data_IF_991270765114
#
_entry.id   IF_991270765114
#
_cell.length_a   1.000
_cell.length_b   1.000
_cell.length_c   1.000
_cell.angle_alpha   90.00
_cell.angle_beta   90.00
_cell.angle_gamma   90.00
#
_symmetry.space_group_name_H-M   'P 1'
#
loop_
_entity.id
_entity.type
_entity.pdbx_description
1 polymer ?
#
# COMPACT_ATOMS: atom_id res chain seq x y z
N UNK A 1 11.12 -3.59 -15.78
CA UNK A 1 9.59 -2.88 -15.21
C UNK A 1 9.14 -2.99 -13.93
N UNK A 2 9.13 -1.35 -13.82
CA UNK A 2 8.97 -1.06 -11.99
C UNK A 2 7.56 -1.68 -11.96
N UNK A 3 7.21 -2.55 -10.58
CA UNK A 3 6.19 -2.65 -10.14
C UNK A 3 5.93 -2.20 -9.04
N UNK A 4 4.61 -1.27 -9.14
CA UNK A 4 4.41 -0.17 -8.02
C UNK A 4 3.30 -1.88 -6.64
N UNK A 5 3.39 -2.49 -7.09
CA UNK A 5 2.76 -3.24 -6.37
C UNK A 5 4.13 -3.87 -5.41
N UNK A 6 3.55 -3.59 -4.25
CA UNK A 6 4.75 -3.79 -3.13
C UNK A 6 3.91 -5.58 -2.57
N UNK A 7 5.34 -6.17 -2.15
CA UNK A 7 4.93 -7.58 -2.22
C UNK A 7 4.78 -7.73 -0.69
N UNK A 8 3.36 -8.29 -0.12
CA UNK A 8 2.91 -8.47 1.00
C UNK A 8 3.79 -9.59 1.83
N UNK A 9 3.92 -9.70 2.68
CA UNK A 9 4.42 -10.13 3.69
C UNK A 9 3.61 -10.39 5.21
N UNK A 10 2.32 -10.82 5.49
CA UNK A 10 1.25 -10.97 6.64
C UNK A 10 2.20 -11.98 7.19
N UNK A 11 2.12 -11.13 8.89
CA UNK A 11 2.12 -11.93 10.20
C UNK A 11 1.15 -11.99 11.21
N UNK A 12 0.85 -12.91 11.44
CA UNK A 12 -0.48 -13.79 12.38
C UNK A 12 0.14 -13.71 13.86
N UNK A 13 -0.45 -13.07 14.44
CA UNK A 13 0.10 -12.64 16.76
C UNK A 13 -1.02 -13.32 16.97
N UNK A 14 -1.37 -14.41 17.81
CA UNK A 14 -2.52 -14.02 18.94
C UNK A 14 -2.28 -13.45 20.14
N UNK A 15 -3.29 -12.85 21.00
CA UNK A 15 -2.81 -12.59 21.89
C UNK A 15 -3.87 -13.27 23.13
N UNK A 16 -3.30 -13.17 24.66
CA UNK A 16 -3.87 -14.52 25.45
C UNK A 16 -4.14 -13.31 26.71
N UNK A 17 -5.22 -13.41 27.24
CA UNK A 17 -5.41 -12.40 28.65
C UNK A 17 -4.96 -13.79 29.89
N UNK A 18 -3.96 -13.70 30.79
CA UNK A 18 -3.69 -14.23 31.75
C UNK A 18 -4.48 -14.91 32.86
N UNK A 19 -5.94 -14.48 33.24
CA UNK A 19 -7.18 -15.46 33.95
C UNK A 19 -7.92 -16.39 32.44
N UNK A 20 -7.62 -16.50 31.32
CA UNK A 20 -8.11 -17.32 30.33
C UNK A 20 -6.79 -18.35 29.29
N UNK A 21 -7.31 -19.26 29.03
CA UNK A 21 -6.37 -20.70 28.79
C UNK A 21 -5.16 -19.52 27.52
N UNK A 22 -3.83 -19.75 27.43
CA UNK A 22 -3.30 -19.30 26.62
C UNK A 22 -3.76 -20.64 25.23
N UNK A 23 -3.48 -21.98 25.79
CA UNK A 23 -3.62 -22.90 24.54
C UNK A 23 -4.50 -22.72 23.92
N UNK A 24 -5.87 -22.10 24.93
CA UNK A 24 -6.85 -22.05 23.69
C UNK A 24 -6.96 -21.02 22.38
N UNK A 25 -5.86 -19.69 22.94
CA UNK A 25 -5.87 -19.13 21.90
C UNK A 25 -4.85 -19.12 20.74
N UNK A 26 -3.54 -20.20 20.97
CA UNK A 26 -3.14 -20.24 20.56
C UNK A 26 -3.37 -21.81 19.58
N UNK A 27 -4.33 -22.58 20.20
CA UNK A 27 -5.03 -23.72 19.03
C UNK A 27 -5.63 -22.75 18.17
N UNK A 28 -6.89 -21.84 18.49
CA UNK A 28 -7.44 -21.35 17.17
C UNK A 28 -6.86 -20.18 16.74
N UNK A 29 -5.52 -19.70 16.51
CA UNK A 29 -4.55 -18.91 15.84
C UNK A 29 -4.17 -20.30 14.74
N UNK A 30 -3.74 -21.40 15.16
CA UNK A 30 -3.14 -22.11 14.38
C UNK A 30 -3.80 -22.60 13.50
N UNK A 31 -5.42 -22.78 14.30
CA UNK A 31 -6.81 -23.49 13.04
C UNK A 31 -6.54 -21.79 12.25
N UNK A 32 -6.70 -20.73 12.48
CA UNK A 32 -6.81 -20.02 11.60
C UNK A 32 -5.68 -20.13 10.46
N UNK A 33 -4.76 -19.67 11.05
CA UNK A 33 -3.33 -20.00 10.04
C UNK A 33 -3.69 -20.98 9.03
N UNK A 34 -3.92 -22.23 9.49
CA UNK A 34 -4.51 -23.35 8.37
C UNK A 34 -5.47 -23.09 7.49
N UNK A 35 -6.46 -22.41 8.05
CA UNK A 35 -7.76 -21.59 7.27
C UNK A 35 -7.41 -21.14 6.35
N UNK A 36 -6.28 -20.31 6.41
CA UNK A 36 -5.81 -18.88 5.18
C UNK A 36 -4.91 -19.72 4.55
N UNK A 37 -4.43 -21.05 4.55
CA UNK A 37 -3.49 -21.18 3.44
C UNK A 37 -3.93 -21.81 2.25
N UNK A 38 -5.45 -21.74 2.12
CA UNK A 38 -5.88 -21.50 0.76
C UNK A 38 -5.88 -20.19 -0.16
N UNK A 39 -6.12 -19.26 1.12
CA UNK A 39 -5.52 -17.76 0.41
C UNK A 39 -3.98 -17.04 -0.10
N UNK A 40 -3.34 -18.06 0.75
CA UNK A 40 -1.61 -17.43 0.62
C UNK A 40 -1.19 -17.81 1.65
N UNK A 41 0.37 -17.18 1.64
CA UNK A 41 1.25 -17.74 2.82
C UNK A 41 0.94 -16.60 4.02
N UNK A 42 0.94 -16.55 5.09
CA UNK A 42 0.97 -16.21 6.14
C UNK A 42 2.20 -16.54 7.51
N UNK A 43 2.63 -16.15 7.58
CA UNK A 43 4.00 -16.14 8.82
C UNK A 43 3.00 -16.64 10.42
N UNK A 44 3.26 -17.45 11.01
CA UNK A 44 2.37 -17.66 12.04
C UNK A 44 3.68 -17.49 12.80
N UNK A 45 3.66 -16.28 14.04
CA UNK A 45 4.55 -16.16 14.84
C UNK A 45 4.14 -16.78 16.34
N UNK A 46 5.71 -17.20 16.69
CA UNK A 46 5.41 -18.26 17.85
C UNK A 46 5.37 -17.82 19.43
N UNK A 47 5.22 -16.09 19.25
CA UNK A 47 4.70 -15.65 20.54
C UNK A 47 3.64 -15.37 20.85
N UNK A 48 2.66 -15.31 21.75
CA UNK A 48 1.49 -15.14 21.99
C UNK A 48 1.63 -13.74 22.76
N UNK A 49 1.14 -13.38 22.75
CA UNK A 49 0.75 -11.72 23.71
C UNK A 49 0.47 -12.14 24.77
N UNK A 50 0.33 -12.04 25.81
CA UNK A 50 -0.02 -12.27 26.98
C UNK A 50 0.15 -10.74 28.39
N UNK A 51 1.55 -9.85 27.99
CA UNK A 51 2.46 -9.15 28.72
C UNK A 51 2.82 -7.74 27.93
N UNK A 52 2.98 -6.88 28.12
CA UNK A 52 3.85 -6.04 27.67
C UNK A 52 5.52 -6.61 26.89
N UNK A 53 5.93 -7.48 28.16
CA UNK A 53 7.59 -8.37 28.25
C UNK A 53 7.11 -8.82 26.64
N UNK A 54 6.33 -9.70 25.86
CA UNK A 54 6.49 -10.26 25.16
C UNK A 54 6.18 -9.66 23.45
N UNK A 55 5.79 -8.21 23.49
CA UNK A 55 5.93 -7.31 22.60
C UNK A 55 7.27 -7.38 21.95
N UNK A 56 8.14 -7.41 22.38
CA UNK A 56 9.72 -6.94 21.78
C UNK A 56 10.34 -8.14 21.49
N UNK A 57 9.91 -9.45 21.69
CA UNK A 57 10.12 -10.74 21.36
C UNK A 57 9.55 -11.36 20.05
N UNK A 58 7.97 -10.79 19.88
CA UNK A 58 7.33 -11.09 19.14
C UNK A 58 7.46 -9.88 17.60
N UNK A 59 7.87 -8.49 18.06
CA UNK A 59 7.96 -8.11 17.11
C UNK A 59 9.77 -8.22 16.34
N UNK A 60 10.44 -9.03 17.33
CA UNK A 60 11.80 -9.67 16.79
C UNK A 60 11.81 -11.15 15.39
N UNK A 61 10.44 -11.46 15.91
CA UNK A 61 10.16 -12.69 15.16
C UNK A 61 9.64 -12.59 13.66
N UNK A 62 8.72 -11.45 14.43
CA UNK A 62 8.15 -10.62 12.84
C UNK A 62 9.29 -9.75 11.69
N UNK A 63 10.00 -8.98 12.27
CA UNK A 63 11.09 -8.50 11.68
C UNK A 63 12.11 -9.74 11.08
N UNK A 64 12.85 -10.80 11.89
CA UNK A 64 13.28 -11.72 11.46
C UNK A 64 12.50 -12.28 10.13
N UNK A 65 11.25 -13.00 10.35
CA UNK A 65 10.36 -13.23 8.67
C UNK A 65 10.15 -12.16 7.88
N UNK A 66 10.51 -11.15 8.30
CA UNK A 66 10.47 -9.79 6.63
C UNK A 66 8.82 -9.28 6.53
N UNK A 67 7.53 -9.48 7.85
CA UNK A 67 6.64 -9.48 8.05
C UNK A 67 6.85 -7.61 7.64
N UNK A 68 5.65 -7.23 6.87
CA UNK A 68 5.19 -5.93 6.56
C UNK A 68 4.11 -5.76 7.02
N UNK A 69 2.67 -6.46 6.86
CA UNK A 69 1.99 -6.46 7.53
C UNK A 69 1.37 -7.89 8.77
N UNK A 70 0.48 -6.86 9.54
CA UNK A 70 0.30 -7.40 10.81
C UNK A 70 -1.45 -7.53 11.00
N UNK A 71 -1.25 -8.95 11.30
CA UNK A 71 -2.93 -9.62 12.21
C UNK A 71 -2.95 -9.95 13.75
N UNK A 72 -3.23 -8.98 13.90
CA UNK A 72 -3.68 -9.37 15.65
C UNK A 72 -4.34 -9.95 15.74
N UNK A 73 -4.70 -11.18 16.20
CA UNK A 73 -5.79 -12.17 16.75
C UNK A 73 -5.94 -12.73 18.43
N UNK A 74 -7.24 -12.18 18.41
CA UNK A 74 -7.56 -12.61 19.64
C UNK A 74 -8.52 -13.86 20.13
N UNK A 75 -7.65 -14.69 20.02
CA UNK A 75 -7.79 -15.88 20.36
C UNK A 75 -8.70 -16.37 21.41
N UNK A 76 -8.60 -15.33 22.74
CA UNK A 76 -9.12 -14.84 23.34
C UNK A 76 -9.15 -13.61 24.23
N UNK A 77 -9.94 -12.67 25.40
CA UNK A 77 -10.23 -11.69 25.57
C UNK A 77 -8.65 -10.41 25.15
N UNK A 78 -7.69 -11.20 25.23
CA UNK A 78 -6.51 -10.59 25.29
C UNK A 78 -6.29 -9.45 26.18
N UNK A 79 -4.54 -8.72 26.40
CA UNK A 79 -4.67 -7.69 27.44
C UNK A 79 -4.25 -6.30 26.59
N UNK A 80 -5.42 -5.96 26.83
CA UNK A 80 -5.31 -4.45 26.20
C UNK A 80 -4.42 -3.53 26.17
N UNK A 81 -3.31 -3.52 27.09
CA UNK A 81 -2.65 -2.18 26.77
C UNK A 81 -0.78 -3.15 26.21
N UNK A 82 -1.00 -4.45 26.08
CA UNK A 82 0.25 -5.24 25.09
C UNK A 82 0.08 -5.27 23.82
N UNK A 83 -1.16 -5.71 23.20
CA UNK A 83 -1.70 -5.66 21.81
C UNK A 83 -2.17 -4.42 21.43
N UNK A 84 -2.41 -3.58 22.17
CA UNK A 84 -1.89 -1.62 21.42
C UNK A 84 -0.62 -1.34 21.45
N UNK A 85 0.27 -1.85 21.88
CA UNK A 85 1.32 -1.46 22.26
C UNK A 85 2.24 -2.25 21.30
N UNK A 86 1.95 -3.59 20.58
CA UNK A 86 2.53 -4.24 19.41
C UNK A 86 2.05 -3.59 18.15
N UNK A 87 0.52 -3.31 18.43
CA UNK A 87 0.19 -2.31 17.26
C UNK A 87 0.82 -1.19 16.69
N UNK A 88 0.78 -0.27 17.99
CA UNK A 88 1.47 1.34 18.11
C UNK A 88 3.23 1.09 17.09
N UNK A 89 4.28 -0.32 17.81
CA UNK A 89 5.14 -0.30 17.56
C UNK A 89 5.52 -1.25 15.99
N UNK A 90 5.14 -1.62 15.80
CA UNK A 90 4.90 -2.60 13.95
C UNK A 90 4.81 -1.76 13.29
N UNK A 91 5.74 -1.39 12.35
CA UNK A 91 6.04 -0.32 11.30
C UNK A 91 5.46 -1.21 10.05
N UNK A 92 3.99 -0.75 9.91
CA UNK A 92 3.15 -1.48 8.69
C UNK A 92 1.22 -1.58 8.79
N UNK A 93 0.97 -1.91 8.49
CA UNK A 93 -0.58 -1.75 8.14
C UNK A 93 -0.92 -2.98 9.13
N UNK A 94 -1.62 -2.73 10.00
CA UNK A 94 -2.58 -3.53 11.28
C UNK A 94 -3.79 -3.94 11.03
N UNK A 95 -4.62 -5.13 10.97
CA UNK A 95 -5.79 -5.55 11.20
C UNK A 95 -5.99 -6.42 12.73
N UNK A 96 -7.17 -6.07 13.36
CA UNK A 96 -7.41 -6.95 14.45
C UNK A 96 -8.75 -7.86 13.83
N UNK A 97 -8.57 -9.09 14.93
CA UNK A 97 -9.77 -9.87 14.45
C UNK A 97 -10.01 -10.85 15.46
N UNK A 98 -10.77 -11.78 15.97
CA UNK A 98 -11.27 -12.15 16.94
C UNK A 98 -11.74 -13.51 16.95
N UNK A 99 -11.97 -14.60 17.85
CA UNK A 99 -12.39 -16.06 17.65
C UNK A 99 -13.64 -15.89 18.03
N UNK A 100 -15.04 -16.54 17.17
CA UNK A 100 -15.83 -16.41 17.57
C UNK A 100 -16.08 -17.70 19.11
N UNK A 101 -17.48 -17.85 19.68
CA UNK A 101 -16.74 -19.19 20.64
C UNK A 101 -17.69 -20.12 20.37
N UNK A 102 -17.29 -21.53 19.78
CA UNK A 102 -17.71 -22.71 19.48
C UNK A 102 -18.87 -22.85 19.58
N UNK A 103 -19.24 -23.07 21.23
CA UNK A 103 -20.49 -23.57 21.79
C UNK A 103 -20.77 -22.30 23.15
N UNK A 104 -22.28 -22.31 23.00
CA UNK A 104 -22.37 -21.44 24.53
C UNK A 104 -23.16 -22.14 25.76
N UNK A 105 -22.37 -23.85 25.13
CA UNK A 105 -22.67 -24.87 26.50
C UNK A 105 -22.02 -24.56 27.68
N UNK A 106 -20.74 -24.26 27.35
CA UNK A 106 -19.74 -24.26 28.19
C UNK A 106 -18.88 -22.81 28.92
N UNK A 107 -19.22 -22.16 29.98
CA UNK A 107 -18.78 -20.75 30.48
C UNK A 107 -17.69 -20.93 31.18
N UNK A 108 -17.64 -22.08 31.53
CA UNK A 108 -16.12 -22.65 32.09
C UNK A 108 -15.04 -22.96 31.69
N UNK A 109 -15.36 -24.04 30.99
CA UNK A 109 -14.07 -24.36 30.19
C UNK A 109 -14.09 -24.34 28.74
N UNK A 110 -12.98 -23.84 28.37
CA UNK A 110 -12.82 -23.51 26.53
C UNK A 110 -13.13 -21.59 26.41
N UNK A 111 -13.62 -21.58 27.60
CA UNK A 111 -14.02 -19.60 26.73
C UNK A 111 -13.29 -19.10 26.58
N UNK A 112 -13.14 -17.75 26.11
CA UNK A 112 -12.11 -17.19 25.19
C UNK A 112 -12.33 -15.66 25.29
N UNK A 113 -14.26 -15.62 25.66
CA UNK A 113 -14.53 -14.47 25.65
C UNK A 113 -13.73 -12.99 25.00
N UNK A 114 -13.71 -13.92 23.45
CA UNK A 114 -13.04 -12.67 22.59
C UNK A 114 -13.58 -11.18 21.95
N UNK A 115 -15.07 -11.56 22.22
CA UNK A 115 -16.14 -10.89 21.52
C UNK A 115 -15.67 -9.15 22.52
N UNK A 116 -15.61 -9.42 23.72
CA UNK A 116 -16.14 -8.90 24.65
C UNK A 116 -14.40 -8.09 24.68
N UNK A 117 -13.60 -9.04 24.52
CA UNK A 117 -11.87 -8.64 23.76
C UNK A 117 -11.86 -7.74 22.71
N UNK A 118 -12.50 -7.53 21.87
CA UNK A 118 -12.66 -6.92 20.55
C UNK A 118 -13.07 -5.53 20.91
N UNK A 119 -14.12 -5.65 21.71
CA UNK A 119 -14.32 -4.52 22.26
C UNK A 119 -13.35 -3.14 22.72
N UNK A 120 -12.97 -4.12 23.89
CA UNK A 120 -11.85 -3.10 24.92
C UNK A 120 -10.45 -3.03 23.63
N UNK A 121 -10.19 -3.94 22.53
CA UNK A 121 -8.98 -3.62 22.07
C UNK A 121 -9.46 -2.10 20.71
N UNK A 122 -10.95 -2.54 20.39
CA UNK A 122 -11.13 -0.85 19.50
C UNK A 122 -11.11 -0.13 20.27
N UNK A 123 -11.82 -0.08 21.57
CA UNK A 123 -11.92 1.42 22.66
C UNK A 123 -9.85 1.67 22.39
N UNK A 124 -9.37 0.96 22.96
CA UNK A 124 -7.71 1.22 23.32
C UNK A 124 -7.46 1.64 21.85
N UNK A 125 -7.63 0.91 21.21
CA UNK A 125 -6.65 1.44 20.20
C UNK A 125 -7.26 3.06 20.19
N UNK A 126 -8.52 3.20 19.89
CA UNK A 126 -8.98 5.08 20.02
C UNK A 126 -8.22 5.60 20.48
N UNK A 127 -8.25 5.45 21.61
CA UNK A 127 -8.39 5.88 22.88
C UNK A 127 -6.23 6.40 22.48
N UNK A 128 -5.34 5.52 22.01
CA UNK A 128 -3.95 5.37 21.95
C UNK A 128 -4.03 5.98 20.96
N UNK A 129 -4.99 6.38 19.72
CA UNK A 129 -4.61 7.18 18.96
C UNK A 129 -3.74 6.44 17.66
N UNK A 130 -3.92 4.90 18.13
CA UNK A 130 -3.86 3.87 16.88
C UNK A 130 -4.51 3.28 16.07
N UNK A 131 -4.51 3.77 14.62
CA UNK A 131 -4.76 2.78 13.50
C UNK A 131 -4.80 1.91 13.09
N UNK A 132 -6.01 0.80 13.03
CA UNK A 132 -5.62 -0.02 12.70
C UNK A 132 -6.94 -0.82 11.49
N UNK A 133 -7.07 -1.68 10.90
CA UNK A 133 -8.23 -1.79 10.46
C UNK A 133 -9.07 -3.04 11.14
N UNK A 134 -10.15 -2.85 10.82
CA UNK A 134 -11.18 -3.46 11.65
C UNK A 134 -12.20 -3.99 10.85
N UNK A 135 -12.62 -5.12 10.70
CA UNK A 135 -13.64 -5.73 9.57
C UNK A 135 -14.87 -5.40 10.25
N UNK A 136 -15.94 -5.06 9.61
CA UNK A 136 -16.79 -4.58 9.75
C UNK A 136 -17.84 -5.45 10.96
N UNK A 137 -17.47 -6.87 11.01
CA UNK A 137 -17.78 -8.13 11.78
C UNK A 137 -16.81 -8.75 11.84
N UNK A 138 -15.88 -8.44 13.34
CA UNK A 138 -14.28 -8.53 13.27
C UNK A 138 -14.49 -9.72 14.29
N UNK A 139 -15.30 -10.31 14.90
CA UNK A 139 -15.53 -12.28 15.37
C UNK A 139 -16.42 -12.97 14.37
N UNK A 140 -15.13 -13.89 14.13
CA UNK A 140 -15.74 -15.21 13.16
C UNK A 140 -14.96 -16.54 13.47
N UNK A 141 -15.33 -17.62 13.09
CA UNK A 141 -14.78 -18.86 12.24
C UNK A 141 -13.57 -19.01 12.34
N UNK A 142 -12.50 -19.45 12.83
CA UNK A 142 -11.22 -19.60 11.57
C UNK A 142 -11.63 -19.31 10.26
N UNK A 143 -12.39 -19.90 9.50
CA UNK A 143 -12.45 -19.86 7.95
C UNK A 143 -13.32 -18.41 8.10
N UNK A 144 -14.06 -17.58 9.01
CA UNK A 144 -14.57 -16.11 8.60
C UNK A 144 -13.44 -15.49 9.01
N UNK A 145 -12.49 -15.43 10.33
CA UNK A 145 -11.24 -14.67 9.98
C UNK A 145 -10.26 -15.09 8.81
N UNK A 146 -10.09 -16.04 8.34
CA UNK A 146 -9.67 -16.22 7.30
C UNK A 146 -10.23 -15.17 5.37
N UNK A 147 -11.13 -15.25 6.04
CA UNK A 147 -11.67 -14.01 4.59
C UNK A 147 -11.68 -12.86 5.13
N UNK A 148 -11.63 -12.62 6.33
CA UNK A 148 -11.89 -11.23 6.87
C UNK A 148 -10.25 -10.75 6.15
N UNK A 149 -9.05 -11.39 6.75
CA UNK A 149 -7.45 -11.42 6.10
C UNK A 149 -6.94 -11.53 4.68
N UNK A 150 -8.12 -12.04 3.94
CA UNK A 150 -8.03 -11.98 2.57
C UNK A 150 -8.76 -10.85 1.78
N UNK A 151 -9.66 -10.26 2.75
CA UNK A 151 -10.25 -8.88 2.67
C UNK A 151 -9.20 -7.48 2.74
N UNK A 152 -8.20 -7.64 4.04
CA UNK A 152 -7.23 -6.76 4.35
C UNK A 152 -5.91 -6.56 3.26
N UNK A 153 -5.45 -7.56 2.68
CA UNK A 153 -4.85 -7.94 1.89
C UNK A 153 -4.77 -6.96 0.73
N UNK A 154 -5.71 -6.16 -0.03
CA UNK A 154 -5.84 -5.17 -0.69
C UNK A 154 -5.54 -3.95 -0.11
N UNK A 155 -6.08 -3.88 0.91
CA UNK A 155 -5.78 -2.57 2.37
C UNK A 155 -4.43 -2.44 2.33
N UNK A 156 -4.03 -3.51 3.51
CA UNK A 156 -2.40 -3.40 3.81
C UNK A 156 -1.50 -3.39 2.34
N UNK A 157 -2.14 -3.77 1.19
CA UNK A 157 -1.16 -3.27 0.09
C UNK A 157 -1.22 -2.27 -0.46
N UNK A 158 -2.45 -1.43 -0.83
CA UNK A 158 -2.65 -0.12 -1.03
C UNK A 158 -1.66 0.94 0.49
N UNK A 159 -1.68 0.67 1.56
CA UNK A 159 -1.12 1.34 2.37
C UNK A 159 0.08 1.26 2.37
N UNK A 160 1.09 0.11 1.93
CA UNK A 160 2.46 -0.12 1.86
C UNK A 160 3.00 0.52 0.86
N UNK A 161 2.19 0.68 -0.62
CA UNK A 161 2.66 1.63 -1.49
C UNK A 161 2.53 2.81 -1.26
N UNK A 162 1.51 3.45 -0.44
CA UNK A 162 1.39 4.63 -0.38
C UNK A 162 2.72 5.45 0.75
N UNK A 163 3.04 4.70 1.78
CA UNK A 163 4.49 4.72 2.41
C UNK A 163 5.53 5.04 2.20
N UNK A 164 5.24 4.61 0.61
CA UNK A 164 6.93 4.59 0.15
C UNK A 164 6.75 5.42 -1.45
N UNK A 165 5.43 6.02 -1.35
CA UNK A 165 5.49 6.66 -2.75
C UNK A 165 6.04 8.38 -2.81
N UNK A 166 6.70 8.52 -3.76
CA UNK A 166 6.72 10.00 -4.24
C UNK A 166 5.73 10.36 -5.82
N UNK A 167 5.25 11.35 -5.59
CA UNK A 167 4.49 11.99 -6.70
C UNK A 167 5.59 13.43 -7.15
N UNK A 168 6.08 13.27 -8.27
CA UNK A 168 6.52 13.72 -9.39
C UNK A 168 5.81 14.60 -10.24
N UNK A 169 5.24 16.26 -9.65
CA UNK A 169 4.58 17.25 -10.23
C UNK A 169 5.03 18.20 -11.25
N UNK A 170 4.51 18.56 -12.63
CA UNK A 170 4.91 19.57 -13.76
C UNK A 170 4.25 20.36 -13.89
N UNK A 171 4.25 21.41 -13.22
CA UNK A 171 3.12 22.78 -12.95
C UNK A 171 3.74 23.78 -13.23
N UNK A 172 2.48 24.54 -12.80
CA UNK A 172 1.24 24.57 -11.56
C UNK A 172 0.30 24.14 -12.91
N UNK A 173 -1.14 23.66 -11.91
CA UNK A 173 -2.04 23.15 -12.87
C UNK A 173 -2.51 24.24 -13.55
N UNK A 174 -3.43 24.30 -14.41
CA UNK A 174 -3.55 24.86 -15.95
C UNK A 174 -4.44 26.45 -15.32
N UNK A 175 -4.25 27.02 -15.66
CA UNK A 175 -4.79 28.51 -15.11
C UNK A 175 -6.08 28.15 -13.99
N UNK A 176 -7.84 28.39 -14.16
CA UNK A 176 -8.48 28.04 -13.14
C UNK A 176 -8.89 26.67 -12.93
N UNK A 177 -8.37 25.92 -13.56
CA UNK A 177 -8.71 24.26 -13.30
C UNK A 177 -8.33 23.68 -11.45
N UNK A 178 -9.41 24.73 -10.80
CA UNK A 178 -9.26 24.17 -9.59
C UNK A 178 -10.29 23.11 -9.03
N UNK A 179 -10.45 22.18 -10.00
CA UNK A 179 -10.79 20.61 -9.36
C UNK A 179 -9.96 19.78 -9.19
N UNK A 180 -8.24 20.47 -9.74
CA UNK A 180 -7.33 19.28 -9.05
C UNK A 180 -6.42 20.34 -8.35
N UNK A 181 -7.17 21.07 -7.36
CA UNK A 181 -6.05 21.95 -6.54
C UNK A 181 -6.38 21.54 -4.92
N UNK A 182 -5.77 20.74 -4.79
CA UNK A 182 -5.44 19.91 -3.73
C UNK A 182 -4.69 20.12 -2.67
N UNK A 183 -4.98 20.16 -1.36
CA UNK A 183 -4.18 20.69 -0.24
C UNK A 183 -2.94 19.13 -0.36
N UNK A 184 -1.69 19.43 -0.13
CA UNK A 184 -0.76 18.47 0.09
C UNK A 184 -0.60 17.88 1.54
N UNK A 185 -0.80 18.86 2.71
CA UNK A 185 -0.45 18.09 3.99
C UNK A 185 -1.30 16.89 4.10
N UNK A 186 -2.63 16.74 3.79
CA UNK A 186 -3.29 15.19 3.89
C UNK A 186 -2.20 14.02 3.59
N UNK A 187 -1.54 14.21 1.88
CA UNK A 187 -0.51 13.25 1.50
C UNK A 187 0.61 12.74 2.64
N UNK A 188 1.09 14.26 2.77
CA UNK A 188 2.46 13.90 4.15
C UNK A 188 2.48 12.89 4.90
N UNK A 189 0.87 13.23 5.66
CA UNK A 189 0.36 12.58 6.50
C UNK A 189 0.56 10.85 6.26
N UNK A 190 0.35 10.72 5.30
CA UNK A 190 -0.32 9.52 4.43
C UNK A 190 0.92 8.81 3.95
N UNK A 191 2.82 9.69 4.21
CA UNK A 191 3.75 9.22 3.99
C UNK A 191 4.53 9.35 2.70
N UNK A 192 3.38 10.10 2.21
CA UNK A 192 3.85 10.15 0.47
C UNK A 192 4.48 11.63 0.41
N UNK A 193 5.39 11.45 -0.45
CA UNK A 193 6.42 12.51 -0.66
C UNK A 193 5.87 13.40 -2.13
N UNK A 194 6.10 14.57 -2.33
CA UNK A 194 5.74 15.61 -2.77
C UNK A 194 7.15 16.21 -4.04
N UNK A 195 7.65 16.19 -4.85
CA UNK A 195 8.45 16.97 -5.54
C UNK A 195 7.29 17.95 -6.70
N UNK A 196 7.62 19.15 -7.12
CA UNK A 196 7.42 19.94 -7.55
C UNK A 196 8.03 21.05 -7.96
N UNK A 197 8.17 20.50 -9.81
CA UNK A 197 8.86 20.80 -11.30
C UNK A 197 8.10 22.22 -11.78
N UNK A 198 8.34 22.54 -12.13
CA UNK A 198 7.91 23.32 -13.24
C UNK A 198 7.82 23.13 -14.84
N UNK A 199 7.08 23.54 -15.66
CA UNK A 199 7.13 23.32 -17.15
C UNK A 199 8.11 23.24 -18.02
N UNK A 200 9.11 23.64 -17.58
CA UNK A 200 10.12 24.62 -18.07
C UNK A 200 11.17 23.53 -17.75
N UNK A 201 11.33 22.96 -16.70
CA UNK A 201 11.97 22.26 -16.11
C UNK A 201 12.10 20.96 -17.23
N UNK A 202 10.60 20.32 -17.28
CA UNK A 202 10.10 18.99 -17.91
C UNK A 202 10.69 19.67 -19.74
N UNK A 203 10.84 20.79 -20.05
CA UNK A 203 10.97 21.18 -21.38
C UNK A 203 12.16 21.32 -21.31
N UNK A 204 13.50 21.47 -21.15
CA UNK A 204 14.67 21.10 -20.54
C UNK A 204 15.27 20.52 -21.12
N UNK A 205 14.94 19.38 -19.75
CA UNK A 205 15.01 17.85 -19.78
C UNK A 205 14.67 16.92 -21.18
N UNK A 206 13.08 17.35 -21.60
CA UNK A 206 13.05 16.62 -22.82
C UNK A 206 14.27 17.01 -24.53
N UNK A 207 14.82 18.36 -24.60
CA UNK A 207 15.20 18.74 -25.27
C UNK A 207 16.66 18.36 -25.01
N UNK A 208 17.65 17.84 -23.64
CA UNK A 208 18.60 17.17 -23.34
C UNK A 208 18.30 16.31 -23.66
N UNK A 209 17.53 15.45 -24.13
CA UNK A 209 17.09 14.12 -24.72
C UNK A 209 17.40 14.03 -26.17
N UNK A 210 17.38 15.00 -26.73
CA UNK A 210 17.40 14.89 -28.37
C UNK A 210 18.64 14.36 -28.75
N UNK A 211 18.27 13.10 -29.60
CA UNK A 211 19.17 12.11 -29.99
C UNK A 211 19.52 10.81 -29.20
N UNK A 212 18.74 11.01 -28.14
CA UNK A 212 19.09 9.63 -27.22
C UNK A 212 19.12 8.43 -28.33
N UNK A 213 20.41 7.71 -27.94
CA UNK A 213 20.65 5.84 -28.85
C UNK A 213 19.54 5.36 -28.19
N UNK A 214 18.46 5.35 -27.20
CA UNK A 214 17.50 4.81 -26.81
C UNK A 214 16.17 4.49 -27.67
N UNK A 215 16.10 6.10 -28.02
CA UNK A 215 14.71 5.89 -28.93
C UNK A 215 14.25 5.57 -30.18
N UNK A 216 15.75 4.67 -31.24
CA UNK A 216 14.98 4.02 -32.33
C UNK A 216 14.10 2.49 -31.58
N UNK A 217 14.54 2.13 -30.45
CA UNK A 217 14.13 1.01 -29.69
C UNK A 217 12.49 1.14 -29.39
N UNK A 218 12.53 2.48 -28.23
CA UNK A 218 11.19 2.46 -27.91
C UNK A 218 10.21 2.79 -28.89
N UNK A 219 10.58 3.87 -30.34
CA UNK A 219 10.20 3.37 -31.28
C UNK A 219 9.44 2.24 -31.69
N UNK A 220 10.03 1.32 -32.00
CA UNK A 220 9.97 -0.05 -32.19
C UNK A 220 8.48 -0.52 -31.60
N UNK A 221 8.65 -0.38 -30.17
CA UNK A 221 8.38 -0.97 -29.10
C UNK A 221 6.67 -0.15 -29.64
N UNK A 222 6.57 1.12 -29.69
CA UNK A 222 5.23 1.69 -29.73
C UNK A 222 4.87 1.38 -31.00
N UNK A 223 5.57 0.83 -32.19
CA UNK A 223 4.84 0.57 -33.18
C UNK A 223 4.35 -0.75 -33.26
N UNK A 224 4.83 -1.79 -32.32
CA UNK A 224 4.24 -3.39 -32.19
C UNK A 224 2.73 -2.99 -31.78
N UNK A 225 3.04 -2.13 -30.55
CA UNK A 225 2.02 -1.99 -29.07
C UNK A 225 0.48 -1.17 -30.18
N UNK A 226 0.79 -0.10 -31.35
CA UNK A 226 -0.22 0.28 -31.98
C UNK A 226 -0.55 -0.41 -33.49
N UNK A 227 0.25 -1.12 -33.86
CA UNK A 227 0.36 -1.71 -34.86
C UNK A 227 -0.85 -1.26 -35.93
N UNK A 228 -1.93 -1.28 -36.59
CA UNK A 228 -2.34 -1.06 -37.48
C UNK A 228 -3.27 0.79 -37.22
N UNK A 229 -3.72 0.55 -35.52
CA UNK A 229 -3.74 1.85 -35.31
C UNK A 229 -3.43 3.25 -34.95
N UNK A 230 -1.56 2.58 -35.24
CA UNK A 230 -1.05 4.29 -35.83
C UNK A 230 -1.57 4.65 -36.67
N UNK A 231 -2.06 6.20 -36.19
CA UNK A 231 -2.52 7.14 -37.47
C UNK A 231 -1.38 8.12 -37.56
N UNK A 232 -0.20 8.42 -36.56
CA UNK A 232 0.57 9.47 -36.68
C UNK A 232 2.10 8.79 -35.96
N UNK A 233 2.78 7.94 -37.44
CA UNK A 233 4.05 7.56 -37.67
C UNK A 233 5.20 8.49 -36.98
N UNK A 234 4.80 9.69 -37.49
CA UNK A 234 5.61 10.53 -37.76
C UNK A 234 6.09 11.24 -36.43
N UNK A 235 5.24 11.29 -34.97
CA UNK A 235 5.20 11.92 -33.72
C UNK A 235 6.35 10.60 -33.07
N UNK A 236 6.05 9.52 -33.14
CA UNK A 236 6.61 8.41 -32.29
C UNK A 236 8.10 8.98 -32.03
N UNK A 237 8.75 9.36 -32.41
CA UNK A 237 10.39 10.07 -32.15
C UNK A 237 10.48 11.04 -31.11
N UNK A 238 9.08 11.48 -31.32
CA UNK A 238 9.02 12.86 -30.07
C UNK A 238 8.40 12.40 -28.63
N UNK A 239 7.36 11.14 -29.09
CA UNK A 239 6.62 10.36 -28.03
C UNK A 239 7.87 9.68 -27.31
N UNK A 240 9.02 9.30 -27.90
CA UNK A 240 9.76 7.92 -27.47
C UNK A 240 10.77 8.72 -26.28
N UNK A 241 10.83 10.24 -27.26
CA UNK A 241 11.94 10.97 -26.52
C UNK A 241 11.24 11.72 -25.27
N UNK A 242 9.55 11.48 -25.24
CA UNK A 242 9.22 12.27 -23.50
C UNK A 242 8.98 10.64 -23.02
N UNK A 243 9.40 9.60 -22.98
CA UNK A 243 8.92 9.11 -22.62
C UNK A 243 10.24 8.62 -21.73
N UNK A 244 11.19 8.76 -22.03
CA UNK A 244 12.74 8.63 -21.62
C UNK A 244 13.28 9.54 -21.09
N UNK A 245 12.54 10.95 -21.52
CA UNK A 245 13.12 11.94 -20.40
C UNK A 245 12.27 11.70 -18.67
N UNK A 246 11.27 11.18 -19.11
CA UNK A 246 10.37 11.15 -18.03
C UNK A 246 10.66 9.69 -17.13
N UNK A 247 11.14 8.30 -18.15
CA UNK A 247 12.13 7.36 -16.81
C UNK A 247 13.28 8.05 -16.34
N UNK A 248 14.01 8.93 -16.89
CA UNK A 248 14.99 8.88 -16.80
C UNK A 248 15.29 10.31 -15.44
N UNK A 249 13.84 11.22 -15.54
CA UNK A 249 13.50 12.20 -14.61
C UNK A 249 13.25 11.54 -13.16
N UNK A 250 12.37 10.31 -13.03
CA UNK A 250 12.11 9.25 -12.40
C UNK A 250 13.31 8.60 -11.29
N UNK A 251 14.00 8.18 -12.29
CA UNK A 251 15.64 7.81 -11.54
C UNK A 251 16.28 8.60 -10.98
N UNK A 252 16.51 9.81 -11.40
CA UNK A 252 17.44 10.49 -10.75
C UNK A 252 16.51 11.18 -9.63
N UNK A 253 15.46 11.59 -9.60
CA UNK A 253 15.07 12.14 -8.84
C UNK A 253 14.06 11.02 -7.33
N UNK A 254 13.51 9.78 -7.78
CA UNK A 254 13.01 9.27 -6.68
C UNK A 254 13.05 9.12 -5.22
N UNK A 255 15.14 9.83 -4.93
CA UNK A 255 15.15 9.45 -4.19
C UNK A 255 15.30 8.22 -3.44
N UNK A 256 15.15 7.60 -1.80
CA UNK A 256 14.81 6.57 -1.37
C UNK A 256 13.17 5.60 -1.83
N UNK A 257 12.77 6.61 -2.12
CA UNK A 257 11.20 5.87 -2.52
C UNK A 257 11.28 4.89 -3.75
N UNK A 258 10.36 4.42 -3.26
CA UNK A 258 10.67 2.52 -4.48
C UNK A 258 9.15 3.22 -5.47
N UNK A 259 8.55 3.65 -5.12
CA UNK A 259 7.24 4.17 -5.70
C UNK A 259 6.93 5.50 -6.36
N UNK A 260 7.21 5.66 -7.30
CA UNK A 260 6.74 6.97 -8.18
C UNK A 260 5.36 6.99 -8.92
N UNK A 261 4.90 7.89 -8.53
CA UNK A 261 3.47 8.39 -9.55
C UNK A 261 4.07 10.08 -10.16
N UNK A 262 2.99 10.06 -11.33
CA UNK A 262 3.74 11.76 -11.94
C UNK A 262 2.18 12.09 -12.36
N UNK A 263 2.38 13.71 -11.75
CA UNK A 263 0.88 14.58 -12.61
C UNK A 263 1.74 15.81 -13.04
N UNK A 264 1.32 15.85 -14.15
CA UNK A 264 1.92 16.76 -15.85
C UNK A 264 0.56 17.28 -16.07
N UNK A 265 0.65 18.60 -16.13
CA UNK A 265 0.00 19.65 -17.00
C UNK A 265 0.34 18.94 -18.40
N UNK A 266 -0.63 18.91 -19.29
CA UNK A 266 0.00 18.95 -20.86
C UNK A 266 -0.65 20.53 -21.48
N UNK A 267 -1.85 20.95 -21.55
CA UNK A 267 -2.20 21.91 -22.08
C UNK A 267 -1.84 24.09 -21.56
N UNK A 268 -1.33 24.56 -22.44
CA UNK A 268 -1.49 24.69 -23.44
C UNK A 268 0.48 24.38 -23.83
N UNK A 269 0.88 24.08 -22.94
CA UNK A 269 2.68 23.56 -23.79
C UNK A 269 3.39 22.82 -24.06
N UNK A 270 1.90 21.62 -24.09
CA UNK A 270 2.40 20.90 -25.31
C UNK A 270 2.10 20.54 -26.32
N UNK A 271 1.04 21.40 -26.89
CA UNK A 271 0.68 21.64 -28.17
C UNK A 271 1.08 22.64 -28.84
N UNK A 272 1.80 23.95 -28.35
CA UNK A 272 2.50 25.25 -28.54
C UNK A 272 4.13 24.91 -28.49
N UNK A 273 4.71 23.92 -27.62
CA UNK A 273 6.46 23.79 -27.70
C UNK A 273 6.67 22.79 -27.51
N UNK A 274 5.88 21.42 -27.55
CA UNK A 274 6.65 20.26 -27.89
C UNK A 274 5.92 19.76 -28.92
N UNK A 275 4.43 20.20 -29.07
CA UNK A 275 3.94 19.96 -30.66
C UNK A 275 3.36 18.73 -30.74
N UNK A 276 3.12 17.91 -29.68
CA UNK A 276 2.76 16.63 -29.36
C UNK A 276 1.45 16.93 -28.13
N UNK A 277 0.71 15.79 -27.95
CA UNK A 277 0.42 15.59 -27.01
C UNK A 277 0.82 14.00 -25.54
N UNK A 278 0.37 14.26 -24.77
CA UNK A 278 1.60 13.10 -23.74
C UNK A 278 0.27 11.98 -23.56
N UNK A 279 -0.85 12.13 -23.81
CA UNK A 279 -1.85 11.00 -23.49
C UNK A 279 -1.74 9.47 -23.70
N UNK A 280 -0.68 9.11 -25.06
CA UNK A 280 -0.34 7.56 -24.83
C UNK A 280 0.79 7.42 -24.50
N UNK A 281 1.85 8.04 -24.39
CA UNK A 281 3.27 7.84 -23.37
C UNK A 281 2.03 8.04 -21.97
N UNK A 282 1.53 8.78 -21.37
CA UNK A 282 1.05 8.52 -20.18
C UNK A 282 0.24 7.68 -19.61
N UNK A 283 -0.55 6.94 -20.65
CA UNK A 283 -1.15 5.95 -20.81
C UNK A 283 -0.58 4.58 -20.54
N UNK A 284 0.66 4.36 -21.36
CA UNK A 284 2.17 3.59 -21.34
C UNK A 284 2.76 3.42 -20.14
N UNK A 285 2.97 4.70 -20.07
CA UNK A 285 3.89 4.38 -18.69
C UNK A 285 2.47 4.06 -17.08
N UNK A 286 1.30 4.54 -17.26
CA UNK A 286 0.84 3.74 -16.34
C UNK A 286 0.65 1.75 -16.39
N UNK A 287 0.81 1.85 -17.73
CA UNK A 287 0.57 0.69 -17.70
C UNK A 287 2.11 -0.40 -17.60
N UNK A 288 2.72 0.13 -17.48
CA UNK A 288 4.23 -0.11 -17.23
C UNK A 288 4.67 0.15 -15.58
N UNK A 289 3.27 0.54 -14.66
CA UNK A 289 3.52 0.65 -13.33
C UNK A 289 4.06 2.05 -13.08
N UNK A 290 4.06 2.72 -13.64
CA UNK A 290 4.16 4.42 -13.07
C UNK A 290 2.96 5.42 -13.58
N UNK A 291 1.99 5.63 -12.40
CA UNK A 291 0.81 6.09 -12.69
C UNK A 291 1.22 7.63 -13.26
N UNK A 292 0.20 8.13 -13.86
CA UNK A 292 0.31 9.35 -14.45
C UNK A 292 -0.78 10.00 -14.75
N UNK A 293 -1.27 10.92 -13.71
CA UNK A 293 -2.33 12.23 -14.15
C UNK A 293 -2.21 13.26 -15.10
N UNK A 294 -3.36 13.64 -15.54
CA UNK A 294 -3.25 15.34 -16.08
C UNK A 294 -3.50 16.23 -15.15
N UNK A 295 -3.34 17.27 -15.78
CA UNK A 295 -3.59 18.52 -15.04
C UNK A 295 -3.18 18.58 -13.49
N UNK A 296 -2.02 18.00 -13.38
CA UNK A 296 -1.54 18.19 -12.27
C UNK A 296 -2.53 17.74 -10.77
N UNK A 297 -3.40 16.86 -11.48
CA UNK A 297 -3.79 16.17 -10.33
C UNK A 297 -3.07 14.84 -9.31
N UNK A 298 -2.45 15.16 -8.32
CA UNK A 298 -2.17 14.63 -7.58
C UNK A 298 -3.05 13.49 -6.54
N UNK A 299 -4.34 13.78 -6.84
CA UNK A 299 -4.96 12.91 -6.32
C UNK A 299 -5.69 11.87 -6.82
N UNK A 300 -6.48 12.27 -8.24
CA UNK A 300 -6.65 11.15 -8.97
C UNK A 300 -5.68 10.27 -9.65
#
# INVERSE_FOLDING_TARGET
MMTNIPELKLGLVSVSRDCFPMALSVGRRDALAAAYAKYGMLHNCPVCIESETDVAPALADLKAAGVNALVIFLGNFGPETAETTLAKQFDGPVMFCAAAEESGDSLLDGRGDAYCGMLNASYNLNLRGVQAYIPQYPVGTAADCAAMIRDFVPVATALLALSDLKIISFGPRPQDFLACNAPIAPLHRLGIEIEENSELDLYAAFHAHAGDARIPDVVAEMEEELGEGNKKPEILAKLAQYELTLLDWVETHKGARKYVAIAGKCWPAFQTEFQFVPCYVNSRLTAKGIPVSCEVDIYG
#
